data_IF_011576088158
#
_entry.id   IF_011576088158
#
_cell.length_a   1.000
_cell.length_b   1.000
_cell.length_c   1.000
_cell.angle_alpha   90.00
_cell.angle_beta   90.00
_cell.angle_gamma   90.00
#
_symmetry.space_group_name_H-M   'P 1'
#
loop_
_entity.id
_entity.type
_entity.pdbx_description
1 polymer ?
#
# COMPACT_ATOMS: atom_id res chain seq x y z
N UNK A 1 18.94 5.12 2.07
CA UNK A 1 18.74 4.46 0.83
C UNK A 1 17.70 5.05 0.41
N UNK A 2 17.37 5.71 -0.95
CA UNK A 2 16.02 6.51 -1.47
C UNK A 2 15.21 5.48 -2.00
N UNK A 3 13.67 5.73 -1.20
CA UNK A 3 12.88 5.04 -1.85
C UNK A 3 11.75 5.87 -2.79
N UNK A 4 12.50 7.01 -3.80
CA UNK A 4 12.04 7.51 -5.02
C UNK A 4 10.48 6.77 -5.18
N UNK A 5 10.63 5.15 -5.90
CA UNK A 5 9.75 4.72 -6.91
C UNK A 5 9.26 3.66 -5.41
N UNK A 6 9.49 4.00 -4.01
CA UNK A 6 8.37 3.02 -3.59
C UNK A 6 6.97 3.84 -3.49
N UNK A 7 6.58 4.16 -3.60
CA UNK A 7 5.51 4.26 -3.52
C UNK A 7 4.52 3.86 -5.09
N UNK A 8 5.48 3.97 -6.69
CA UNK A 8 4.93 3.57 -7.54
C UNK A 8 5.07 2.21 -7.34
N UNK A 9 6.24 1.68 -6.36
CA UNK A 9 6.21 0.08 -6.30
C UNK A 9 4.68 -0.53 -5.20
N UNK A 10 4.28 -0.13 -4.93
CA UNK A 10 3.23 -0.27 -3.88
C UNK A 10 2.48 0.03 -4.27
N UNK A 11 1.76 0.40 -5.45
CA UNK A 11 0.79 0.99 -5.92
C UNK A 11 0.77 -0.15 -7.18
N UNK A 12 1.76 -0.32 -8.06
CA UNK A 12 1.87 -1.48 -8.79
C UNK A 12 1.42 -2.96 -7.49
N UNK A 13 2.03 -3.27 -6.98
CA UNK A 13 1.48 -4.48 -6.12
C UNK A 13 -0.20 -5.10 -5.73
N UNK A 14 -0.21 -3.67 -5.20
CA UNK A 14 -1.75 -3.13 -4.88
C UNK A 14 -2.33 -3.81 -6.00
N UNK A 15 -1.92 -2.82 -6.95
CA UNK A 15 -3.13 -3.21 -8.43
C UNK A 15 -3.08 -4.81 -9.01
N UNK A 16 -2.37 -5.16 -8.36
CA UNK A 16 -1.66 -6.69 -8.85
C UNK A 16 -3.28 -7.65 -7.91
N UNK A 17 -3.10 -7.34 -6.46
CA UNK A 17 -3.88 -8.03 -5.70
C UNK A 17 -5.14 -7.51 -5.24
N UNK A 18 -5.39 -6.27 -5.06
CA UNK A 18 -6.75 -5.84 -4.80
C UNK A 18 -7.84 -6.44 -5.06
N UNK A 19 -8.13 -6.89 -6.73
CA UNK A 19 -9.19 -7.32 -7.25
C UNK A 19 -9.56 -8.91 -6.89
N UNK A 20 -8.09 -9.44 -6.35
CA UNK A 20 -8.36 -10.48 -5.74
C UNK A 20 -8.74 -10.91 -4.42
N UNK A 21 -8.84 -9.89 -4.02
CA UNK A 21 -9.27 -10.15 -2.23
C UNK A 21 -10.81 -9.41 -2.34
N UNK A 22 -11.22 -9.77 -1.29
CA UNK A 22 -12.98 -9.48 -0.86
C UNK A 22 -12.49 -7.96 -0.13
N UNK A 23 -14.07 -7.39 -0.48
CA UNK A 23 -13.78 -5.89 -0.02
C UNK A 23 -13.03 -6.27 1.54
N UNK A 24 -13.67 -7.33 2.17
CA UNK A 24 -13.26 -7.33 3.77
C UNK A 24 -11.83 -6.96 4.37
N UNK A 25 -11.06 -7.84 3.35
CA UNK A 25 -9.76 -8.21 3.47
C UNK A 25 -9.13 -6.85 2.97
N UNK A 26 -9.30 -6.44 2.11
CA UNK A 26 -8.87 -5.39 1.68
C UNK A 26 -8.14 -4.60 2.67
N UNK A 27 -8.64 -3.33 3.67
CA UNK A 27 -8.54 -2.72 4.43
C UNK A 27 -7.14 -3.35 5.15
N UNK A 28 -7.30 -5.02 5.72
CA UNK A 28 -6.48 -5.61 6.34
C UNK A 28 -4.97 -5.74 5.76
N UNK A 29 -5.15 -6.01 4.72
CA UNK A 29 -3.76 -6.06 3.76
C UNK A 29 -3.23 -4.57 3.20
N UNK A 30 -3.93 -3.96 3.28
CA UNK A 30 -3.32 -2.69 2.73
C UNK A 30 -2.82 -2.08 3.71
N UNK A 31 -3.32 -2.25 5.29
CA UNK A 31 -2.58 -1.50 6.12
C UNK A 31 -1.17 -2.52 6.66
N UNK A 32 -1.34 -3.74 5.88
CA UNK A 32 -0.23 -4.28 6.37
C UNK A 32 1.38 -4.14 5.13
N UNK A 33 0.29 -3.54 3.87
CA UNK A 33 1.40 -3.45 3.16
C UNK A 33 1.95 -1.92 3.79
N UNK A 34 1.05 -1.29 3.95
CA UNK A 34 1.82 0.43 4.41
C UNK A 34 2.65 0.14 5.64
N UNK A 35 2.49 -0.64 6.57
CA UNK A 35 3.41 -1.27 7.53
C UNK A 35 4.61 -1.93 7.72
N UNK A 36 4.72 -2.75 6.26
CA UNK A 36 6.03 -3.16 5.38
C UNK A 36 6.99 -2.00 5.47
N UNK A 37 6.62 -1.51 4.22
CA UNK A 37 7.11 -0.03 3.74
C UNK A 37 7.56 1.07 4.61
N UNK A 38 6.79 1.25 5.55
CA UNK A 38 6.99 2.10 6.67
C UNK A 38 8.27 1.31 7.18
N UNK A 39 8.21 -0.06 7.96
CA UNK A 39 9.29 -0.58 8.30
C UNK A 39 10.90 -1.00 7.39
N UNK A 40 10.58 -0.70 6.38
CA UNK A 40 12.03 -0.54 5.24
C UNK A 40 11.92 1.19 5.12
N UNK A 41 11.54 2.01 5.80
CA UNK A 41 11.95 3.07 5.86
C UNK A 41 11.48 4.17 4.53
N UNK A 42 10.38 3.28 4.21
CA UNK A 42 9.73 4.01 2.59
C UNK A 42 8.74 5.05 2.71
N UNK A 43 9.58 6.36 3.15
CA UNK A 43 9.07 7.61 3.63
C UNK A 43 7.89 7.68 2.38
N UNK A 44 8.13 7.53 0.75
CA UNK A 44 6.61 8.24 0.17
C UNK A 44 5.79 6.89 -0.19
N UNK A 45 5.67 6.05 1.06
CA UNK A 45 4.53 5.37 0.61
C UNK A 45 3.38 5.98 0.82
N UNK A 46 2.91 7.21 1.48
CA UNK A 46 2.23 8.33 1.85
C UNK A 46 1.60 8.98 0.31
N UNK A 47 2.53 8.81 -0.47
CA UNK A 47 1.92 9.40 -1.71
C UNK A 47 1.46 7.81 -2.50
N UNK A 48 0.99 7.04 -2.42
CA UNK A 48 0.30 5.85 -2.89
C UNK A 48 -1.36 6.04 -1.83
N UNK A 49 -1.87 7.40 -3.03
CA UNK A 49 -3.15 7.01 -2.51
C UNK A 49 -4.53 6.09 -2.31
N UNK A 50 -4.16 5.49 -3.49
CA UNK A 50 -5.50 4.18 -3.57
C UNK A 50 -4.68 3.67 -2.18
N UNK A 51 -3.45 2.83 -2.11
CA UNK A 51 -3.42 2.24 -1.23
C UNK A 51 -3.84 2.38 0.42
N UNK A 52 -3.60 3.92 0.47
CA UNK A 52 -3.98 4.62 2.02
C UNK A 52 -5.01 4.64 1.89
N UNK A 53 -5.72 5.28 0.87
CA UNK A 53 -7.33 4.75 1.10
C UNK A 53 -7.59 3.83 1.49
N UNK A 54 -7.26 2.55 1.15
CA UNK A 54 -7.70 1.15 0.88
C UNK A 54 -7.59 1.23 2.71
N UNK A 55 -6.49 1.16 3.14
CA UNK A 55 -5.70 1.00 4.69
C UNK A 55 -6.36 2.01 5.84
N UNK A 56 -7.58 2.41 5.24
CA UNK A 56 -8.23 3.64 5.91
C UNK A 56 -9.52 2.94 5.36
N UNK A 57 -10.01 2.47 5.15
CA UNK A 57 -11.39 2.02 5.07
C UNK A 57 -12.64 2.50 4.18
N UNK A 58 -11.82 2.99 3.39
CA UNK A 58 -12.80 4.30 2.60
C UNK A 58 -12.54 4.04 0.98
#
# INVERSE_FOLDING_TARGET
MGWGSGSYLAERLWDLIKDELPKSKRKIVAKEIVSIFEDMDCDTIYECSDLIRASRGK
#
